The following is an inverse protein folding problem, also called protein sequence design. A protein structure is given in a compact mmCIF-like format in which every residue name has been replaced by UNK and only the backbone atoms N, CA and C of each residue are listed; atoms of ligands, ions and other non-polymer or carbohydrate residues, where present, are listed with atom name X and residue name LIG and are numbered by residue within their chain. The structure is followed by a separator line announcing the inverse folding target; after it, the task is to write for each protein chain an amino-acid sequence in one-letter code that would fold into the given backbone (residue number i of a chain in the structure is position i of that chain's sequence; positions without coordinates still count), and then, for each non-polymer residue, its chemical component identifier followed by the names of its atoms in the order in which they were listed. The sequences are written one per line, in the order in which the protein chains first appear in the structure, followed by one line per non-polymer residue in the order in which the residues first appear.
data_IF_566777261386
#
_entry.id   IF_566777261386
#
_cell.length_a   1.000
_cell.length_b   1.000
_cell.length_c   1.000
_cell.angle_alpha   90.00
_cell.angle_beta   90.00
_cell.angle_gamma   90.00
#
_symmetry.space_group_name_H-M   'P 1'
#
loop_
_entity.id
_entity.type
_entity.pdbx_description
1 polymer ?
#
# COMPACT_ATOMS: atom_id res chain seq x y z
N UNK A 1 20.40 -18.60 -16.01
CA UNK A 1 18.98 -19.76 -16.35
C UNK A 1 17.81 -18.83 -17.12
N UNK A 2 17.04 -19.61 -18.02
CA UNK A 2 16.11 -19.28 -18.66
C UNK A 2 14.78 -18.80 -17.29
N UNK A 3 14.11 -17.95 -17.31
CA UNK A 3 12.97 -17.31 -17.04
C UNK A 3 11.94 -18.72 -16.48
N UNK A 4 11.82 -19.37 -17.40
CA UNK A 4 11.01 -20.93 -17.36
C UNK A 4 11.42 -21.56 -16.37
N UNK A 5 13.32 -22.04 -16.14
CA UNK A 5 13.83 -22.53 -15.26
C UNK A 5 13.37 -22.23 -13.75
N UNK A 6 13.99 -20.31 -13.77
CA UNK A 6 13.81 -19.73 -12.87
C UNK A 6 12.48 -20.01 -12.11
N UNK A 7 11.32 -19.61 -12.44
CA UNK A 7 9.77 -19.10 -11.95
C UNK A 7 9.44 -21.16 -11.58
N UNK A 8 9.86 -22.01 -12.50
CA UNK A 8 9.32 -23.36 -12.06
C UNK A 8 10.52 -23.55 -11.03
N UNK A 9 11.67 -23.49 -10.41
CA UNK A 9 12.26 -23.31 -9.60
C UNK A 9 11.41 -22.93 -8.02
N UNK A 10 11.62 -21.54 -8.24
CA UNK A 10 10.40 -20.50 -6.97
C UNK A 10 8.85 -21.20 -6.97
N UNK A 11 8.02 -21.61 -7.98
CA UNK A 11 6.88 -21.70 -7.66
C UNK A 11 6.66 -23.54 -7.58
N UNK A 12 7.60 -24.10 -7.69
CA UNK A 12 7.45 -26.02 -7.69
C UNK A 12 7.15 -26.29 -8.52
N UNK A 13 6.89 -26.07 -9.69
CA UNK A 13 5.71 -25.88 -10.90
C UNK A 13 6.22 -26.06 -12.30
N UNK A 14 5.67 -26.89 -13.32
CA UNK A 14 5.71 -26.93 -14.50
C UNK A 14 5.50 -26.02 -15.11
N UNK A 15 6.43 -25.19 -15.68
CA UNK A 15 6.33 -24.25 -16.80
C UNK A 15 6.05 -24.13 -18.20
N UNK A 16 5.19 -24.00 -18.69
CA UNK A 16 4.42 -24.48 -20.17
C UNK A 16 5.20 -23.19 -20.87
N UNK A 17 4.71 -21.75 -20.46
CA UNK A 17 5.13 -20.66 -21.03
C UNK A 17 4.95 -19.53 -20.73
N UNK A 18 6.15 -18.51 -21.07
CA UNK A 18 6.22 -16.99 -20.15
C UNK A 18 6.10 -16.39 -21.21
N UNK A 19 5.50 -15.24 -21.06
CA UNK A 19 4.99 -13.71 -21.74
C UNK A 19 5.32 -12.58 -21.24
N UNK A 20 5.98 -11.67 -22.02
CA UNK A 20 6.74 -10.85 -21.29
C UNK A 20 5.24 -9.59 -21.50
N UNK A 21 4.88 -8.78 -20.33
CA UNK A 21 4.15 -7.45 -20.24
C UNK A 21 4.37 -6.44 -19.82
N UNK A 22 5.83 -6.69 -20.19
CA UNK A 22 6.81 -5.29 -19.93
C UNK A 22 7.38 -5.37 -18.47
N UNK A 23 7.92 -3.99 -18.19
CA UNK A 23 8.23 -3.68 -16.86
C UNK A 23 8.00 -2.26 -16.31
N UNK A 24 8.54 -2.04 -14.35
CA UNK A 24 8.40 -0.99 -14.41
C UNK A 24 9.05 -1.21 -12.55
N UNK A 25 9.75 0.25 -12.47
CA UNK A 25 10.52 0.09 -11.28
C UNK A 25 11.85 -1.10 -10.68
N UNK A 26 12.38 -1.34 -12.12
CA UNK A 26 13.10 -2.70 -11.81
C UNK A 26 13.30 -3.74 -11.93
N UNK A 27 11.75 -3.78 -12.16
CA UNK A 27 11.09 -5.16 -12.55
C UNK A 27 10.81 -5.34 -13.29
N UNK A 28 11.11 -6.50 -14.33
CA UNK A 28 10.13 -7.49 -15.87
C UNK A 28 9.13 -8.16 -15.01
N UNK A 29 8.16 -7.63 -15.61
CA UNK A 29 6.25 -8.40 -15.43
C UNK A 29 6.17 -9.61 -16.77
N UNK A 30 5.75 -10.62 -15.81
CA UNK A 30 5.93 -11.75 -16.38
C UNK A 30 4.15 -12.92 -16.31
N UNK A 31 3.40 -13.11 -17.45
CA UNK A 31 2.63 -14.12 -17.87
C UNK A 31 3.06 -15.16 -17.87
N UNK A 32 2.92 -16.33 -16.85
CA UNK A 32 3.51 -17.50 -16.71
C UNK A 32 2.27 -18.11 -16.63
N UNK A 33 2.29 -19.28 -17.39
CA UNK A 33 1.36 -20.18 -18.11
C UNK A 33 1.87 -21.22 -17.34
N UNK A 34 1.38 -22.33 -16.60
CA UNK A 34 1.53 -23.13 -15.55
C UNK A 34 1.30 -24.68 -16.84
N UNK A 35 1.50 -26.01 -16.36
CA UNK A 35 1.48 -27.12 -17.40
C UNK A 35 0.02 -27.78 -17.08
N UNK A 36 -0.50 -26.88 -15.70
CA UNK A 36 -1.99 -27.15 -15.64
C UNK A 36 -2.78 -26.31 -15.94
N UNK A 37 -2.43 -25.47 -16.86
CA UNK A 37 -3.26 -24.43 -17.36
C UNK A 37 -3.41 -23.38 -16.63
N UNK A 38 -2.84 -23.42 -15.25
CA UNK A 38 -3.43 -22.27 -14.40
C UNK A 38 -2.09 -21.51 -15.22
N UNK A 39 -2.89 -19.99 -14.67
CA UNK A 39 -1.90 -18.56 -14.96
C UNK A 39 -1.08 -17.62 -13.60
N UNK A 40 -0.11 -17.67 -13.69
CA UNK A 40 0.46 -16.25 -12.56
C UNK A 40 0.68 -15.77 -13.38
N UNK A 41 1.01 -13.88 -12.40
CA UNK A 41 1.79 -13.20 -12.72
C UNK A 41 3.20 -13.42 -12.06
N UNK A 42 4.16 -12.73 -12.53
CA UNK A 42 5.66 -13.15 -11.72
C UNK A 42 6.33 -11.52 -12.32
N UNK A 43 7.05 -10.81 -11.02
CA UNK A 43 7.94 -9.48 -10.73
C UNK A 43 9.45 -10.15 -10.60
N UNK A 44 10.21 -10.47 -12.05
CA UNK A 44 11.24 -10.74 -11.86
C UNK A 44 12.36 -9.32 -11.54
N UNK A 45 13.12 -9.75 -10.57
CA UNK A 45 13.91 -8.23 -10.43
C UNK A 45 15.30 -8.23 -11.88
N UNK A 46 15.49 -7.11 -12.18
CA UNK A 46 16.44 -6.62 -13.11
C UNK A 46 17.68 -5.86 -12.75
N UNK A 47 17.66 -5.95 -11.30
CA UNK A 47 18.41 -5.14 -10.52
C UNK A 47 19.84 -5.80 -9.90
N UNK A 48 20.88 -4.89 -10.74
CA UNK A 48 22.11 -5.65 -10.42
C UNK A 48 22.32 -6.23 -9.11
N UNK A 49 23.22 -7.38 -8.84
CA UNK A 49 23.69 -8.14 -7.39
C UNK A 49 23.78 -7.16 -6.52
N UNK A 50 23.92 -5.86 -6.61
CA UNK A 50 24.72 -4.94 -5.83
C UNK A 50 23.97 -4.48 -5.16
N UNK A 51 22.44 -4.32 -5.58
CA UNK A 51 20.76 -3.83 -4.83
C UNK A 51 20.19 -5.43 -5.04
N UNK A 52 20.55 -6.45 -4.59
CA UNK A 52 20.15 -7.52 -4.87
C UNK A 52 18.58 -7.75 -3.20
N UNK A 53 20.05 -7.20 -2.37
CA UNK A 53 19.00 -7.38 -1.16
C UNK A 53 17.86 -6.33 -0.75
N UNK A 54 18.07 -5.09 -1.40
CA UNK A 54 17.06 -4.56 -1.39
C UNK A 54 15.54 -5.11 -2.26
N UNK A 55 16.02 -5.32 -3.41
CA UNK A 55 15.13 -6.53 -4.36
C UNK A 55 14.39 -7.42 -3.30
N UNK A 56 15.16 -8.33 -2.79
CA UNK A 56 14.91 -9.66 -1.90
C UNK A 56 13.28 -8.64 -1.01
N UNK A 57 14.31 -7.53 -0.31
CA UNK A 57 13.10 -7.40 0.91
C UNK A 57 12.25 -6.57 0.02
N UNK A 58 12.23 -6.07 -0.78
CA UNK A 58 10.20 -5.56 -1.09
C UNK A 58 9.56 -6.85 -2.12
N UNK A 59 10.41 -7.97 -2.79
CA UNK A 59 9.34 -9.39 -3.29
C UNK A 59 8.99 -9.92 -2.04
N UNK A 60 9.75 -10.03 -0.63
CA UNK A 60 9.41 -10.56 0.13
C UNK A 60 8.38 -9.96 1.28
N UNK A 61 7.98 -8.66 1.37
CA UNK A 61 7.57 -7.63 2.05
C UNK A 61 6.24 -7.45 1.43
N UNK A 62 6.05 -8.02 -0.20
CA UNK A 62 5.07 -8.06 -0.86
C UNK A 62 4.16 -9.33 -0.74
N UNK A 63 5.18 -10.60 -1.06
CA UNK A 63 4.43 -11.67 -0.79
C UNK A 63 3.70 -12.02 0.73
N UNK A 64 4.81 -11.07 2.04
CA UNK A 64 4.01 -11.15 3.32
C UNK A 64 2.64 -10.54 3.64
N UNK A 65 2.68 -9.37 3.22
CA UNK A 65 1.82 -8.74 2.89
C UNK A 65 0.13 -9.37 2.11
N UNK A 66 0.41 -9.78 1.06
CA UNK A 66 -0.67 -10.29 0.23
C UNK A 66 -0.51 -11.76 1.04
N UNK A 67 -0.18 -12.68 1.43
CA UNK A 67 -0.36 -13.18 2.40
C UNK A 67 -1.64 -13.29 3.36
N UNK A 68 -0.74 -12.27 4.07
CA UNK A 68 -1.51 -11.89 5.49
C UNK A 68 -2.56 -11.08 5.40
N UNK A 69 -2.95 -10.23 4.28
CA UNK A 69 -4.19 -9.45 4.27
C UNK A 69 -5.20 -10.68 3.47
N UNK A 70 -4.89 -11.95 3.33
CA UNK A 70 -5.27 -12.76 2.19
C UNK A 70 -6.15 -13.82 3.24
N UNK A 71 -5.67 -14.13 4.68
CA UNK A 71 -5.63 -14.67 5.93
C UNK A 71 -7.14 -14.33 6.37
N UNK A 72 -7.85 -12.83 5.87
CA UNK A 72 -9.14 -12.50 5.96
C UNK A 72 -10.34 -12.93 5.84
N UNK A 73 -9.77 -12.92 3.92
CA UNK A 73 -10.47 -13.65 2.56
C UNK A 73 -11.80 -12.90 2.73
N UNK A 74 -11.77 -11.30 3.54
CA UNK A 74 -12.80 -10.05 3.56
C UNK A 74 -12.65 -9.62 1.76
N UNK A 75 -11.51 -9.24 1.23
CA UNK A 75 -11.20 -8.81 -0.09
C UNK A 75 -10.45 -9.59 -0.65
N UNK A 76 -10.59 -9.72 -2.17
CA UNK A 76 -9.90 -10.71 -2.93
C UNK A 76 -8.51 -10.22 -2.99
N UNK A 77 -7.35 -11.10 -2.37
CA UNK A 77 -5.73 -10.67 -3.15
C UNK A 77 -5.54 -11.72 -3.84
N UNK A 78 -4.15 -11.61 -4.89
CA UNK A 78 -3.97 -12.43 -5.77
C UNK A 78 -3.31 -13.59 -4.72
N UNK A 79 -3.17 -14.97 -4.70
CA UNK A 79 -2.45 -15.86 -3.80
C UNK A 79 -1.00 -16.34 -4.05
N UNK A 80 -0.26 -16.41 -3.29
CA UNK A 80 1.63 -15.81 -3.62
C UNK A 80 1.73 -17.40 -3.91
N UNK A 81 2.03 -17.73 -5.32
CA UNK A 81 2.69 -19.20 -5.55
C UNK A 81 4.04 -19.46 -5.37
N UNK A 82 5.02 -18.45 -5.02
CA UNK A 82 6.46 -18.50 -4.79
C UNK A 82 7.07 -17.24 -4.42
N UNK A 83 8.36 -17.29 -4.03
CA UNK A 83 8.92 -15.90 -4.12
C UNK A 83 10.50 -16.54 -3.46
N UNK A 84 11.42 -15.89 -3.93
CA UNK A 84 12.95 -15.31 -3.66
C UNK A 84 13.58 -14.44 -3.46
N UNK A 85 14.53 -14.11 -3.89
CA UNK A 85 15.87 -13.27 -3.59
C UNK A 85 15.17 -12.01 -5.08
N UNK A 86 14.93 -12.96 -5.88
CA UNK A 86 15.06 -12.17 -7.33
C UNK A 86 13.22 -12.48 -8.24
N UNK A 87 12.90 -12.76 -7.73
CA UNK A 87 11.15 -13.73 -7.96
C UNK A 87 9.84 -13.73 -7.36
N UNK A 88 8.88 -12.74 -7.56
CA UNK A 88 7.37 -13.43 -7.00
C UNK A 88 6.46 -13.64 -8.02
N UNK A 89 6.09 -15.06 -7.78
CA UNK A 89 5.21 -14.88 -8.30
C UNK A 89 3.81 -15.34 -7.66
N UNK A 90 2.47 -14.57 -8.32
CA UNK A 90 1.56 -14.65 -7.34
C UNK A 90 0.24 -15.84 -8.56
N UNK A 91 -0.47 -16.04 -8.59
CA UNK A 91 -1.97 -15.88 -9.19
C UNK A 91 -2.57 -14.80 -9.77
N UNK A 92 -2.59 -15.10 -11.18
CA UNK A 92 -3.06 -14.16 -11.97
C UNK A 92 -4.13 -13.77 -11.72
N UNK A 93 -4.58 -11.95 -11.46
CA UNK A 93 -5.95 -12.14 -11.49
C UNK A 93 -6.61 -11.82 -13.02
N UNK A 94 -7.64 -12.36 -13.19
CA UNK A 94 -8.27 -12.35 -14.27
C UNK A 94 -8.43 -10.89 -14.81
N UNK A 95 -8.30 -10.60 -16.22
CA UNK A 95 -7.99 -9.22 -16.85
C UNK A 95 -9.69 -8.41 -16.66
N UNK A 96 -9.66 -7.51 -16.48
CA UNK A 96 -10.88 -6.71 -16.74
C UNK A 96 -12.04 -6.99 -17.53
N UNK A 97 -12.84 -7.41 -17.38
CA UNK A 97 -14.29 -7.41 -18.19
C UNK A 97 -14.58 -5.84 -19.03
N UNK A 98 -14.05 -4.63 -18.91
CA UNK A 98 -14.06 -3.90 -19.55
C UNK A 98 -15.32 -3.53 -18.84
N UNK A 99 -15.55 -1.65 -19.24
CA UNK A 99 -16.74 -1.12 -18.76
C UNK A 99 -16.06 -0.28 -17.35
N UNK A 100 -17.09 0.77 -17.14
CA UNK A 100 -17.19 1.26 -15.73
C UNK A 100 -17.47 0.51 -14.01
N UNK A 101 -16.78 0.58 -13.35
CA UNK A 101 -16.87 -0.59 -12.03
C UNK A 101 -18.79 0.23 -11.47
N UNK A 102 -19.04 -1.19 -11.47
CA UNK A 102 -20.79 -0.48 -10.74
C UNK A 102 -20.61 -0.12 -9.36
N UNK A 103 -21.53 0.77 -9.13
CA UNK A 103 -22.02 1.01 -7.52
C UNK A 103 -21.87 -0.07 -6.72
N UNK A 104 -22.38 -1.51 -7.00
CA UNK A 104 -22.73 -2.22 -6.85
C UNK A 104 -21.60 -2.98 -5.83
N UNK A 105 -20.25 -3.22 -7.03
CA UNK A 105 -18.98 -3.42 -6.88
C UNK A 105 -18.33 -2.81 -6.06
N UNK A 106 -18.50 -1.69 -6.50
CA UNK A 106 -17.84 -0.48 -5.09
C UNK A 106 -18.21 -0.64 -4.13
N UNK A 107 -19.56 -0.66 -3.55
CA UNK A 107 -20.07 -1.06 -1.99
C UNK A 107 -19.58 -2.46 -1.81
N UNK A 108 -19.28 -3.18 -2.43
CA UNK A 108 -19.14 -4.47 -1.96
C UNK A 108 -17.69 -4.64 -1.72
N UNK A 109 -16.49 -3.93 -2.16
CA UNK A 109 -15.28 -3.51 -2.17
C UNK A 109 -15.33 -2.79 -0.83
N UNK A 110 -15.71 -1.77 -0.77
CA UNK A 110 -15.77 -0.97 0.50
C UNK A 110 -16.00 -1.53 1.98
N UNK A 111 -17.13 -2.55 1.65
CA UNK A 111 -17.40 -3.48 2.91
C UNK A 111 -16.70 -4.28 3.28
N UNK A 112 -15.85 -5.34 2.23
CA UNK A 112 -15.04 -5.79 2.13
C UNK A 112 -13.87 -5.15 2.66
N UNK A 113 -12.97 -3.93 2.53
CA UNK A 113 -12.40 -3.44 3.20
C UNK A 113 -12.81 -3.31 4.80
N UNK A 114 -13.94 -2.91 5.25
CA UNK A 114 -13.91 -2.79 6.61
C UNK A 114 -13.94 -3.99 7.10
N UNK A 115 -14.39 -4.91 6.70
CA UNK A 115 -14.18 -6.47 7.58
C UNK A 115 -12.44 -6.66 7.39
N UNK A 116 -11.39 -6.95 6.74
CA UNK A 116 -10.59 -6.63 6.85
C UNK A 116 -9.62 -6.23 7.62
N UNK A 117 -10.16 -4.56 7.51
CA UNK A 117 -9.33 -3.33 8.78
C UNK A 117 -10.24 -3.97 10.58
N UNK A 118 -11.23 -4.59 10.17
CA UNK A 118 -11.43 -5.00 11.67
C UNK A 118 -11.09 -6.43 11.74
N UNK A 119 -10.65 -7.13 11.13
CA UNK A 119 -9.77 -8.15 11.42
C UNK A 119 -8.63 -7.99 12.56
N UNK A 120 -8.12 -6.71 12.25
CA UNK A 120 -7.01 -6.55 13.22
C UNK A 120 -6.04 -6.73 13.33
N UNK A 121 -4.82 -6.56 13.68
CA UNK A 121 -3.61 -6.47 13.67
C UNK A 121 -3.03 -6.29 15.03
N UNK A 122 -2.01 -7.25 15.57
CA UNK A 122 -1.44 -7.29 17.18
C UNK A 122 -0.99 -5.98 17.34
N UNK A 123 -0.56 -5.33 16.21
CA UNK A 123 0.18 -3.86 16.90
C UNK A 123 0.38 -3.12 15.48
N UNK A 124 0.88 -2.07 15.67
CA UNK A 124 1.24 -0.57 14.63
C UNK A 124 2.73 -1.52 14.27
N UNK A 125 2.67 -1.63 12.90
CA UNK A 125 4.14 -1.79 11.92
C UNK A 125 3.68 -3.37 11.75
N UNK A 126 4.92 -4.31 11.55
CA UNK A 126 4.55 -5.80 11.05
C UNK A 126 5.63 -6.31 11.22
N UNK A 127 5.68 -7.66 11.58
CA UNK A 127 6.76 -8.60 12.04
C UNK A 127 8.27 -8.99 10.50
N UNK A 128 7.56 -8.00 9.57
CA UNK A 128 8.66 -7.68 8.95
C UNK A 128 9.03 -6.56 7.95
N UNK A 129 10.23 -6.48 7.68
CA UNK A 129 10.36 -5.16 6.57
C UNK A 129 9.83 -4.77 5.94
N UNK A 130 8.91 -3.56 5.89
CA UNK A 130 8.15 -2.70 5.38
C UNK A 130 9.05 -1.74 3.84
N UNK A 131 8.62 -2.03 2.77
CA UNK A 131 8.52 -1.08 1.50
C UNK A 131 7.53 -0.32 0.96
N UNK A 132 7.70 0.60 0.34
CA UNK A 132 6.79 1.39 -0.77
C UNK A 132 7.59 1.60 -1.83
N UNK A 133 6.80 1.61 -3.02
CA UNK A 133 7.82 1.77 -4.59
C UNK A 133 9.08 1.75 -4.53
N UNK A 134 9.91 0.82 -3.88
CA UNK A 134 11.39 0.71 -3.61
C UNK A 134 12.36 1.40 -2.18
N UNK A 135 11.23 2.19 -1.51
CA UNK A 135 12.00 2.99 -0.39
C UNK A 135 11.70 2.02 1.30
N UNK A 136 12.17 1.97 1.68
CA UNK A 136 12.52 1.59 3.00
C UNK A 136 11.30 1.95 4.04
N UNK A 137 10.40 1.10 4.87
CA UNK A 137 8.99 1.59 5.67
C UNK A 137 9.48 0.98 6.88
N UNK A 138 10.25 1.41 8.21
CA UNK A 138 10.64 1.05 9.39
C UNK A 138 8.54 0.53 9.97
N UNK A 139 9.04 -0.94 10.13
CA UNK A 139 7.87 -1.65 10.49
C UNK A 139 7.47 -1.93 11.61
N UNK A 140 9.02 -1.57 12.65
CA UNK A 140 9.21 -1.72 14.07
C UNK A 140 7.90 -1.50 15.18
N UNK A 141 7.24 -2.72 15.65
CA UNK A 141 6.17 -2.92 16.23
C UNK A 141 5.87 -1.54 17.38
N UNK A 142 4.76 -0.86 17.47
CA UNK A 142 4.31 0.30 18.50
C UNK A 142 2.38 -0.23 19.13
N UNK A 143 2.38 0.40 20.03
CA UNK A 143 1.23 0.49 20.39
C UNK A 143 0.57 1.47 20.40
N UNK A 144 0.56 3.47 19.92
CA UNK A 144 0.40 4.16 20.20
C UNK A 144 0.33 4.85 18.76
N UNK A 145 -0.47 4.56 17.67
CA UNK A 145 -0.68 5.00 16.39
C UNK A 145 -0.17 6.55 16.03
N UNK A 146 -0.50 7.61 16.73
CA UNK A 146 0.05 8.91 16.37
C UNK A 146 1.81 9.02 16.90
N UNK A 147 2.38 8.67 18.15
CA UNK A 147 4.02 8.78 18.01
C UNK A 147 4.13 7.98 17.22
N UNK A 148 3.42 6.85 17.06
CA UNK A 148 4.22 5.40 15.50
C UNK A 148 4.31 5.70 14.23
N UNK A 149 3.04 7.11 14.12
CA UNK A 149 2.75 7.20 12.31
C UNK A 149 3.69 8.46 12.17
N UNK A 150 3.99 9.22 13.03
CA UNK A 150 5.06 10.66 12.88
C UNK A 150 6.53 10.11 12.90
N UNK A 151 6.54 9.03 13.63
CA UNK A 151 8.21 8.67 14.13
C UNK A 151 8.63 7.43 12.52
N UNK A 152 7.46 6.74 12.94
CA UNK A 152 8.05 5.65 11.26
C UNK A 152 7.43 5.82 10.05
N UNK A 153 6.75 6.85 9.51
CA UNK A 153 6.22 7.31 8.38
C UNK A 153 6.31 8.78 8.11
N UNK A 154 6.44 9.66 8.88
CA UNK A 154 6.51 10.96 8.19
C UNK A 154 7.83 11.35 8.58
N UNK A 155 8.43 11.32 9.98
CA UNK A 155 10.07 11.74 10.19
C UNK A 155 11.01 11.02 9.39
N UNK A 156 10.81 9.65 8.90
CA UNK A 156 12.05 9.36 7.79
C UNK A 156 12.40 10.21 6.37
N UNK A 157 10.97 10.44 5.92
CA UNK A 157 10.65 11.10 4.70
C UNK A 157 11.04 12.67 4.33
N UNK A 158 10.82 12.90 5.53
CA UNK A 158 10.70 14.40 5.37
C UNK A 158 12.10 15.20 5.05
N UNK A 159 13.41 14.67 6.00
CA UNK A 159 14.94 14.82 5.76
C UNK A 159 15.10 14.25 3.68
N UNK A 160 14.46 13.69 3.25
CA UNK A 160 14.56 12.68 2.01
C UNK A 160 14.24 13.54 1.00
N UNK A 161 12.73 14.48 1.30
CA UNK A 161 11.84 14.97 0.65
C UNK A 161 12.76 16.59 0.68
N UNK A 162 13.60 16.97 1.35
CA UNK A 162 14.32 18.45 1.74
C UNK A 162 15.56 18.11 0.65
N UNK A 163 16.61 17.42 1.24
CA UNK A 163 17.74 17.17 0.75
C UNK A 163 17.63 16.68 -0.61
N UNK A 164 16.15 16.02 -1.28
CA UNK A 164 16.18 15.96 -2.67
C UNK A 164 15.83 16.95 -3.39
N UNK A 165 15.62 18.29 -2.87
CA UNK A 165 14.44 19.74 -3.15
C UNK A 165 13.54 19.52 -3.41
N UNK A 166 12.92 18.03 -3.17
CA UNK A 166 11.17 18.19 -3.59
C UNK A 166 10.32 18.93 -2.46
N UNK A 167 11.22 19.22 -1.45
CA UNK A 167 10.29 20.49 -0.25
C UNK A 167 11.59 21.83 -0.24
N UNK A 168 11.20 22.71 -0.17
CA UNK A 168 11.99 23.40 0.03
C UNK A 168 12.38 23.68 1.44
N UNK A 169 13.38 24.13 2.17
CA UNK A 169 13.71 24.41 3.56
C UNK A 169 12.80 24.80 4.84
N UNK A 170 12.59 26.23 3.72
CA UNK A 170 11.28 26.61 4.44
C UNK A 170 9.99 25.88 5.33
N UNK A 171 10.09 24.75 4.03
CA UNK A 171 8.39 23.59 4.28
C UNK A 171 8.80 22.32 5.08
N UNK A 172 9.94 22.73 5.52
CA UNK A 172 10.21 21.66 6.80
C UNK A 172 9.77 21.82 7.99
N UNK A 173 9.79 22.85 8.70
CA UNK A 173 9.08 23.05 10.30
C UNK A 173 7.99 22.80 10.04
N UNK A 174 6.92 23.04 8.75
CA UNK A 174 5.51 23.03 8.88
C UNK A 174 5.33 21.59 9.00
N UNK A 175 6.02 20.47 8.35
CA UNK A 175 5.71 19.17 8.56
C UNK A 175 6.32 18.44 10.20
N UNK A 176 7.58 19.13 10.49
CA UNK A 176 8.60 18.57 11.63
C UNK A 176 6.87 19.51 12.44
N UNK A 177 6.24 20.41 12.89
CA UNK A 177 5.24 20.86 13.68
C UNK A 177 3.91 19.86 13.79
N UNK A 178 3.74 19.11 12.68
CA UNK A 178 2.62 18.02 12.64
C UNK A 178 3.65 16.89 13.10
N UNK A 179 4.46 16.33 13.54
CA UNK A 179 5.34 15.35 13.74
C UNK A 179 5.43 15.55 15.37
N UNK A 180 5.34 16.36 15.48
CA UNK A 180 5.70 16.61 16.84
C UNK A 180 4.38 16.60 18.14
N UNK A 181 3.70 17.63 17.13
CA UNK A 181 2.16 17.07 17.64
C UNK A 181 2.05 16.03 18.01
N UNK A 182 2.06 15.28 16.94
CA UNK A 182 1.55 13.75 17.00
C UNK A 182 2.41 12.82 17.64
N UNK A 183 3.67 13.12 18.19
CA UNK A 183 4.73 12.87 19.05
C UNK A 183 3.83 13.10 20.67
N UNK A 184 4.14 14.27 20.42
CA UNK A 184 3.20 15.10 22.13
C UNK A 184 1.92 14.18 22.24
N UNK A 185 1.50 13.51 21.29
CA UNK A 185 -0.06 13.21 21.67
C UNK A 185 -1.18 14.25 21.64
N UNK A 186 -0.64 15.35 20.69
CA UNK A 186 -1.48 16.67 21.23
C UNK A 186 -2.08 16.60 20.57
N UNK A 187 -2.33 15.53 19.31
CA UNK A 187 -3.66 15.73 18.53
C UNK A 187 -5.10 14.78 18.67
N UNK A 188 -6.29 15.33 18.61
CA UNK A 188 -7.50 15.05 19.19
C UNK A 188 -8.11 13.51 17.83
N UNK A 189 -7.17 12.25 18.31
CA UNK A 189 -7.76 11.20 17.59
C UNK A 189 -8.32 10.41 18.25
N UNK A 190 -9.24 9.61 17.91
CA UNK A 190 -9.39 8.36 18.92
C UNK A 190 -8.85 7.32 18.84
N UNK A 191 -8.32 6.67 20.10
CA UNK A 191 -7.50 5.74 19.80
C UNK A 191 -7.85 4.53 19.12
N UNK A 192 -7.74 4.23 18.26
CA UNK A 192 -8.55 2.78 17.68
C UNK A 192 -7.59 2.15 17.34
N UNK A 193 -8.36 0.72 17.88
CA UNK A 193 -6.79 -0.61 17.72
C UNK A 193 -6.13 -0.13 16.25
N UNK A 194 -5.66 -1.30 16.54
CA UNK A 194 -4.62 -1.41 14.64
C UNK A 194 -5.09 -2.43 13.83
N UNK A 195 -5.75 -1.73 12.72
CA UNK A 195 -6.09 -2.29 12.07
C UNK A 195 -5.07 -2.51 10.80
N UNK A 196 -5.84 -3.82 10.54
CA UNK A 196 -4.83 -4.74 9.08
C UNK A 196 -5.15 -4.05 7.80
N UNK A 197 -4.10 -2.70 7.44
CA UNK A 197 -4.11 -2.03 6.40
C UNK A 197 -3.82 -2.59 5.03
N UNK A 198 -3.72 -2.28 3.76
CA UNK A 198 -2.81 -2.38 2.19
C UNK A 198 -1.99 -1.72 2.49
N UNK A 199 -1.80 -0.52 3.22
CA UNK A 199 -1.33 0.49 3.34
C UNK A 199 -0.21 1.52 2.22
N UNK A 200 -0.80 0.87 0.86
CA UNK A 200 -0.78 1.76 -0.35
C UNK A 200 -2.10 1.54 -1.39
N UNK A 201 -3.27 1.85 -0.45
CA UNK A 201 -4.53 1.45 -1.02
C UNK A 201 -4.79 2.39 -2.01
N UNK A 202 -4.02 2.91 -3.32
CA UNK A 202 -4.93 3.91 -4.13
C UNK A 202 -5.70 3.23 -5.40
N UNK A 203 -6.11 4.26 -6.59
CA UNK A 203 -7.27 3.26 -7.35
C UNK A 203 -6.01 2.60 -8.10
N UNK A 204 -4.66 2.21 -8.54
CA UNK A 204 -3.89 1.74 -9.17
C UNK A 204 -3.66 0.64 -8.35
N UNK A 205 -3.77 0.03 -7.13
CA UNK A 205 -3.41 -1.04 -6.66
C UNK A 205 -4.61 -1.72 -6.32
N UNK A 206 -5.66 -1.21 -7.06
CA UNK A 206 -7.30 -2.18 -7.17
C UNK A 206 -7.24 -2.53 -8.96
N UNK A 207 -7.44 -3.88 -8.37
CA UNK A 207 -7.89 -4.27 -9.72
C UNK A 207 -9.32 -4.93 -9.80
N UNK A 208 -10.03 -4.34 -10.98
CA UNK A 208 -11.42 -4.47 -11.14
C UNK A 208 -11.90 -5.20 -11.90
N UNK A 209 -11.87 -6.78 -11.74
CA UNK A 209 -11.70 -8.42 -12.37
C UNK A 209 -13.20 -9.16 -11.41
N UNK A 210 -14.03 -9.72 -12.69
CA UNK A 210 -15.06 -10.31 -11.85
C UNK A 210 -16.28 -9.94 -11.47
N UNK A 211 -16.48 -8.69 -11.25
CA UNK A 211 -17.05 -7.89 -10.61
C UNK A 211 -16.65 -7.66 -9.24
N UNK A 212 -15.54 -8.05 -9.20
CA UNK A 212 -14.99 -7.63 -7.58
C UNK A 212 -13.71 -6.53 -7.41
N UNK A 213 -13.14 -5.86 -6.49
CA UNK A 213 -11.96 -5.10 -6.68
C UNK A 213 -10.84 -6.62 -6.11
N UNK A 214 -9.91 -6.43 -6.55
CA UNK A 214 -8.75 -6.84 -5.90
C UNK A 214 -7.29 -6.15 -5.34
N UNK A 215 -7.46 -6.54 -4.20
CA UNK A 215 -6.12 -5.69 -4.03
C UNK A 215 -4.87 -6.38 -4.11
N UNK A 216 -3.85 -5.18 -4.95
CA UNK A 216 -2.07 -6.06 -5.22
C UNK A 216 -1.45 -5.19 -4.82
N UNK A 217 -0.03 -5.64 -5.11
CA UNK A 217 1.04 -4.69 -4.38
C UNK A 217 1.36 -3.79 -3.35
N UNK A 218 0.54 -4.91 -2.14
CA UNK A 218 0.66 -3.98 -1.08
C UNK A 218 1.68 -3.69 0.02
N UNK A 219 1.49 -2.80 0.50
CA UNK A 219 2.75 -2.08 1.84
C UNK A 219 2.06 -2.66 2.96
N UNK A 220 1.45 -3.47 3.53
CA UNK A 220 0.52 -3.78 4.31
C UNK A 220 1.46 -3.98 5.98
N UNK A 221 0.67 -3.55 7.06
CA UNK A 221 1.07 -3.56 8.07
C UNK A 221 -0.33 -2.89 8.63
N UNK A 222 0.17 -3.74 10.43
CA UNK A 222 -0.59 -2.71 11.58
C UNK A 222 -0.67 -0.84 11.41
N UNK A 223 -2.21 -0.72 11.22
CA UNK A 223 -2.24 0.90 10.48
C UNK A 223 -3.31 1.51 10.74
N UNK A 224 -3.61 2.43 10.98
CA UNK A 224 -5.09 3.29 11.13
C UNK A 224 -5.91 2.82 10.06
N UNK A 225 -7.10 2.68 9.85
CA UNK A 225 -8.07 2.38 8.78
C UNK A 225 -8.07 3.18 7.86
N UNK A 226 -8.04 4.77 8.59
CA UNK A 226 -8.52 6.03 7.79
C UNK A 226 -7.26 5.98 6.49
N UNK A 227 -6.24 5.38 7.15
CA UNK A 227 -5.26 5.65 6.35
C UNK A 227 -5.23 4.89 4.82
N UNK A 228 -5.70 3.72 4.57
CA UNK A 228 -6.37 3.00 3.01
C UNK A 228 -7.44 3.97 2.27
N UNK A 229 -8.47 4.11 3.84
CA UNK A 229 -9.60 5.58 2.85
C UNK A 229 -9.33 6.75 2.20
N UNK A 230 -8.39 7.49 3.21
CA UNK A 230 -7.66 8.59 2.85
C UNK A 230 -6.47 8.69 1.32
N UNK A 231 -6.17 7.44 1.12
CA UNK A 231 -5.20 7.05 0.06
C UNK A 231 -6.03 6.53 -0.98
N UNK A 232 -7.46 6.03 -0.97
CA UNK A 232 -8.51 5.87 -1.83
C UNK A 232 -8.96 7.30 -2.39
N UNK A 233 -9.51 8.64 -1.71
CA UNK A 233 -9.83 9.46 -1.82
C UNK A 233 -8.44 10.28 -2.71
N UNK A 234 -7.41 9.89 -2.38
CA UNK A 234 -5.76 10.95 -3.03
C UNK A 234 -6.29 10.97 -4.07
N UNK A 235 -6.00 9.56 -4.60
CA UNK A 235 -6.41 9.89 -6.71
C UNK A 235 -7.44 9.34 -7.13
N UNK A 236 -8.50 9.37 -6.78
CA UNK A 236 -9.41 9.37 -6.97
C UNK A 236 -10.22 7.86 -7.58
N UNK A 237 -10.29 7.16 -6.50
CA UNK A 237 -10.97 5.72 -6.76
C UNK A 237 -12.28 5.76 -7.42
N UNK A 238 -12.65 4.62 -8.69
CA UNK A 238 -13.75 4.89 -8.88
C UNK A 238 -14.82 4.47 -8.07
N UNK A 239 -15.96 5.20 -8.12
CA UNK A 239 -17.29 5.32 -7.26
C UNK A 239 -17.10 5.06 -5.90
N UNK A 240 -15.99 6.28 -5.56
CA UNK A 240 -15.36 6.63 -4.04
C UNK A 240 -16.67 6.87 -3.48
N UNK A 241 -17.94 7.43 -3.37
CA UNK A 241 -18.96 7.27 -2.53
C UNK A 241 -19.55 6.14 -1.94
N UNK A 242 -19.86 5.06 -3.11
CA UNK A 242 -20.29 3.99 -2.89
C UNK A 242 -19.16 2.69 -2.24
N UNK A 243 -18.14 2.81 -2.08
CA UNK A 243 -16.95 2.46 -1.51
C UNK A 243 -17.47 2.97 0.01
N UNK A 244 -17.17 4.11 0.13
CA UNK A 244 -17.48 4.52 1.39
C UNK A 244 -18.78 4.35 2.17
N UNK A 245 -19.72 4.39 1.96
CA UNK A 245 -20.90 3.98 1.73
C UNK A 245 -20.38 2.51 2.49
N UNK A 246 -20.41 1.68 1.81
CA UNK A 246 -20.17 0.14 1.85
C UNK A 246 -19.12 -0.13 3.13
N UNK A 247 -18.17 0.19 2.97
CA UNK A 247 -17.33 0.66 4.27
C UNK A 247 -18.47 1.22 5.69
N UNK A 248 -18.71 2.00 5.54
CA UNK A 248 -19.61 2.58 6.92
C UNK A 248 -20.51 1.69 7.03
N UNK A 249 -21.60 1.06 6.20
CA UNK A 249 -21.98 -0.12 6.44
C UNK A 249 -21.71 -1.38 7.34
N UNK A 250 -20.50 -1.47 7.60
CA UNK A 250 -19.71 -2.63 8.15
C UNK A 250 -19.12 -1.98 9.51
N UNK A 251 -18.07 -0.72 9.17
CA UNK A 251 -17.29 -0.22 10.50
C UNK A 251 -17.32 1.54 10.32
N UNK A 252 -18.94 1.91 10.67
CA UNK A 252 -18.95 3.12 10.85
C UNK A 252 -17.72 3.99 11.44
N UNK A 253 -17.24 4.94 10.82
CA UNK A 253 -16.26 5.78 10.94
C UNK A 253 -16.37 7.07 12.36
N UNK A 254 -15.47 7.35 13.23
CA UNK A 254 -15.05 8.04 13.90
C UNK A 254 -15.65 9.20 14.08
N UNK A 255 -16.81 10.04 14.43
CA UNK A 255 -17.00 11.59 14.01
C UNK A 255 -15.82 11.79 13.69
N UNK A 256 -15.96 12.89 12.65
CA UNK A 256 -14.66 14.50 12.31
C UNK A 256 -13.43 13.45 10.90
N UNK A 257 -14.12 12.48 11.13
CA UNK A 257 -13.05 11.87 10.23
C UNK A 257 -12.79 12.39 8.64
N UNK A 258 -13.53 13.06 8.25
CA UNK A 258 -13.13 13.69 7.27
C UNK A 258 -12.04 14.91 7.07
N UNK A 259 -11.73 15.94 8.49
CA UNK A 259 -11.28 16.55 9.14
C UNK A 259 -9.79 16.02 8.90
N UNK A 260 -9.58 14.35 9.08
CA UNK A 260 -8.37 13.77 9.33
C UNK A 260 -7.59 13.46 8.51
N UNK A 261 -8.11 13.55 7.23
CA UNK A 261 -8.10 13.22 5.68
C UNK A 261 -6.79 13.10 5.76
N UNK A 262 -6.59 15.02 5.51
CA UNK A 262 -5.20 15.44 5.21
C UNK A 262 -4.32 14.59 5.72
N UNK A 263 -4.27 14.52 7.59
CA UNK A 263 -3.14 13.51 8.34
C UNK A 263 -3.01 12.29 7.57
N UNK A 264 -3.62 11.81 7.02
CA UNK A 264 -3.57 10.22 6.38
C UNK A 264 -3.02 10.33 5.26
N UNK A 265 -2.94 11.63 4.45
CA UNK A 265 -2.77 11.60 3.20
C UNK A 265 -1.16 12.55 3.32
N UNK A 266 -0.90 12.83 4.48
CA UNK A 266 0.81 13.51 4.52
C UNK A 266 1.52 12.39 4.11
N UNK A 267 1.63 11.07 4.74
CA UNK A 267 2.48 9.98 4.42
C UNK A 267 2.99 9.83 2.83
N UNK A 268 1.85 9.31 2.44
CA UNK A 268 1.93 9.23 0.96
C UNK A 268 2.04 10.72 0.08
N UNK A 269 1.80 11.67 0.31
CA UNK A 269 2.40 12.88 -0.70
C UNK A 269 4.01 13.20 -0.23
N UNK A 270 4.42 12.51 1.22
CA UNK A 270 5.66 12.54 1.67
C UNK A 270 6.61 11.56 0.47
N UNK A 271 5.68 10.36 0.39
CA UNK A 271 6.71 9.15 -0.57
C UNK A 271 6.66 10.04 -2.18
N UNK A 272 5.55 10.50 -2.13
CA UNK A 272 5.48 10.76 -4.03
C UNK A 272 5.96 11.77 -3.92
N UNK A 273 6.43 12.95 -3.09
CA UNK A 273 7.45 14.39 -3.18
C UNK A 273 8.97 13.83 -3.23
N UNK A 274 9.51 12.13 -2.50
CA UNK A 274 10.33 11.53 -2.26
C UNK A 274 10.73 11.37 -3.72
N UNK A 275 9.63 10.39 -4.64
CA UNK A 275 9.92 9.73 -6.16
C UNK A 275 9.53 10.64 -7.12
N UNK A 276 9.11 11.38 -6.89
CA UNK A 276 9.11 12.69 -7.78
C UNK A 276 8.92 13.78 -7.78
N UNK A 277 9.49 14.63 -6.91
CA UNK A 277 9.93 15.72 -6.70
C UNK A 277 8.55 16.54 -6.72
N UNK A 278 9.33 17.83 -6.95
CA UNK A 278 8.15 19.22 -6.98
C UNK A 278 7.53 19.26 -7.37
N UNK A 279 6.53 18.63 -7.73
CA UNK A 279 5.18 18.42 -8.21
C UNK A 279 4.35 17.93 -6.95
N UNK A 280 4.65 17.39 -6.29
CA UNK A 280 4.27 17.20 -5.04
C UNK A 280 3.87 17.97 -3.71
N UNK A 281 4.99 19.22 -3.75
CA UNK A 281 5.46 19.88 -2.78
C UNK A 281 3.98 20.86 -2.04
N UNK A 282 3.09 21.16 -3.19
CA UNK A 282 1.98 21.82 -2.68
C UNK A 282 1.21 21.05 -2.02
N UNK A 283 0.74 20.10 -2.47
CA UNK A 283 -0.57 19.16 -1.90
C UNK A 283 0.71 18.77 -0.41
N UNK A 284 1.35 18.19 -0.31
CA UNK A 284 2.53 18.15 0.85
C UNK A 284 2.60 19.38 2.01
N UNK A 285 2.43 20.45 1.42
CA UNK A 285 2.73 22.12 2.34
C UNK A 285 0.78 22.02 2.67
N UNK A 286 -0.13 22.12 1.66
CA UNK A 286 -1.67 21.91 1.94
C UNK A 286 -2.10 21.13 3.13
N UNK A 287 -1.78 19.67 3.33
CA UNK A 287 -2.33 18.84 4.19
C UNK A 287 -1.32 19.32 4.97
N UNK A 288 0.19 19.08 5.49
CA UNK A 288 0.21 19.94 7.17
C UNK A 288 -0.42 21.31 7.71
N UNK A 289 -0.41 22.07 6.42
CA UNK A 289 -1.28 23.16 7.05
C UNK A 289 -2.88 22.81 7.78
N UNK A 290 -3.46 22.10 7.18
CA UNK A 290 -4.88 21.91 7.29
C UNK A 290 -4.98 21.01 8.46
N UNK A 291 -3.81 19.81 8.95
CA UNK A 291 -3.06 19.38 9.84
C UNK A 291 -3.55 19.92 11.19
N UNK A 292 -2.26 21.02 11.08
CA UNK A 292 -2.22 22.29 11.99
C UNK A 292 -3.63 22.85 12.57
N UNK A 293 -4.39 23.29 11.66
CA UNK A 293 -5.49 24.01 11.57
C UNK A 293 -6.89 23.25 11.99
N UNK A 294 -6.73 21.92 11.85
CA UNK A 294 -8.39 21.12 12.15
C UNK A 294 -7.67 20.66 14.04
N UNK A 295 -7.16 21.34 14.52
CA UNK A 295 -6.48 21.26 16.30
C UNK A 295 -7.02 22.15 17.53
#
# INVERSE_FOLDING_TARGET
MSDTTELARVTGREVRSVRSLGGRHGYRHLDVEFADGQHGFAKVSDRPAAAGELAAGELAAEANGLRWLGETGAVPVPDVLGVDETVLVTALVPAPAGGPVSQRTAFEFGAGLARMHTYGAGSFGAPWAGYIAGLPLDNTPGSAWPAWYAERRLAPFLPIAVSSGALRAQDGPLVEAVIERLAANQHPLELEPPSRIHGDCWSGNVLWSGGRGWLIDPSAHGGHRETDLAMLALFGAPQLDAIMAGYESVAPLAPGWKSRVPLHQLHPLLVHACLFGTSYRAAVVEAARAVLNNC
#
